data_IF_135044987209
#
_entry.id   IF_135044987209
#
_cell.length_a   1.000
_cell.length_b   1.000
_cell.length_c   1.000
_cell.angle_alpha   90.00
_cell.angle_beta   90.00
_cell.angle_gamma   90.00
#
_symmetry.space_group_name_H-M   'P 1'
#
loop_
_entity.id
_entity.type
_entity.pdbx_description
1 polymer ?
#
# COMPACT_ATOMS: atom_id res chain seq x y z
N UNK A 1 4.38 -7.02 -31.93
CA UNK A 1 3.71 -6.76 -30.57
C UNK A 1 4.04 -5.18 -29.96
N UNK A 2 2.50 -4.57 -29.75
CA UNK A 2 2.24 -3.56 -29.52
C UNK A 2 2.51 -3.17 -27.68
N UNK A 3 3.15 -2.34 -27.68
CA UNK A 3 3.02 -1.65 -26.55
C UNK A 3 2.09 -0.48 -26.42
N UNK A 4 1.29 -0.78 -25.21
CA UNK A 4 0.17 0.50 -24.77
C UNK A 4 0.67 1.53 -24.31
N UNK A 5 0.52 2.76 -25.22
CA UNK A 5 0.51 4.30 -25.48
C UNK A 5 0.80 4.87 -23.68
N UNK A 6 1.10 5.39 -23.14
CA UNK A 6 0.97 6.03 -21.75
C UNK A 6 -0.17 7.09 -21.95
N UNK A 7 -1.44 7.38 -21.10
CA UNK A 7 -2.58 8.13 -21.10
C UNK A 7 -1.87 9.57 -21.20
N UNK A 8 -2.35 9.82 -21.98
CA UNK A 8 -2.18 12.15 -22.19
C UNK A 8 -2.72 12.49 -20.40
N UNK A 9 -1.61 12.59 -19.63
CA UNK A 9 -2.14 13.71 -18.33
C UNK A 9 -2.04 15.23 -19.09
N UNK A 10 -2.68 15.67 -19.17
CA UNK A 10 -2.89 17.29 -19.07
C UNK A 10 -2.13 18.10 -17.66
N UNK A 11 -1.27 18.24 -18.04
CA UNK A 11 -0.75 19.61 -16.85
C UNK A 11 0.81 19.72 -17.18
N UNK A 12 1.39 19.88 -17.64
CA UNK A 12 2.85 20.06 -17.91
C UNK A 12 3.12 21.61 -18.58
N UNK A 13 2.05 22.83 -18.34
CA UNK A 13 1.82 23.92 -18.66
C UNK A 13 1.86 25.02 -17.58
N UNK A 14 2.40 25.07 -16.59
CA UNK A 14 2.25 26.26 -15.41
C UNK A 14 3.71 25.65 -14.39
N UNK A 15 4.65 25.65 -14.57
CA UNK A 15 5.49 25.52 -13.76
C UNK A 15 6.42 26.99 -13.83
N UNK A 16 5.98 27.74 -13.60
CA UNK A 16 7.10 29.64 -13.75
C UNK A 16 6.84 29.72 -12.05
N UNK A 17 7.90 29.56 -11.35
CA UNK A 17 8.46 30.24 -10.29
C UNK A 17 7.15 29.27 -8.90
N UNK A 18 7.85 28.72 -8.13
CA UNK A 18 7.20 28.43 -6.75
C UNK A 18 8.61 27.20 -6.51
N UNK A 19 9.50 27.26 -6.61
CA UNK A 19 10.72 26.06 -5.81
C UNK A 19 10.08 26.01 -4.28
N UNK A 20 9.32 24.71 -3.74
CA UNK A 20 8.55 24.25 -2.86
C UNK A 20 10.06 23.97 -1.64
N UNK A 21 10.28 24.82 -0.61
CA UNK A 21 11.07 24.38 0.08
C UNK A 21 10.59 22.93 0.84
N UNK A 22 9.62 22.66 0.39
CA UNK A 22 8.28 20.86 0.83
C UNK A 22 9.09 19.58 1.09
N UNK A 23 10.01 19.87 -0.19
CA UNK A 23 10.61 18.40 -0.28
C UNK A 23 11.55 18.01 0.66
N UNK A 24 12.68 19.21 0.94
CA UNK A 24 13.43 18.31 2.26
C UNK A 24 12.44 18.52 3.83
N UNK A 25 11.52 18.45 4.02
CA UNK A 25 11.08 18.51 5.19
C UNK A 25 10.40 16.92 5.01
N UNK A 26 9.96 16.26 4.32
CA UNK A 26 9.53 15.10 3.84
C UNK A 26 9.97 13.94 4.67
N UNK A 27 11.72 13.94 3.77
CA UNK A 27 12.70 12.72 4.40
C UNK A 27 12.61 13.04 5.32
N UNK A 28 12.97 13.99 6.57
CA UNK A 28 13.68 13.57 7.51
C UNK A 28 12.56 13.16 8.85
N UNK A 29 11.19 13.10 8.25
CA UNK A 29 10.08 12.37 9.26
C UNK A 29 9.99 11.21 9.22
N UNK A 30 10.46 10.66 7.83
CA UNK A 30 10.31 9.14 7.63
C UNK A 30 11.11 8.32 8.61
N UNK A 31 13.07 8.95 8.96
CA UNK A 31 13.70 8.26 9.83
C UNK A 31 13.22 8.25 11.39
N UNK A 32 12.29 9.35 11.56
CA UNK A 32 11.86 8.92 13.11
C UNK A 32 10.25 7.99 13.13
N UNK A 33 10.17 7.78 12.30
CA UNK A 33 8.70 6.61 12.34
C UNK A 33 9.54 5.19 12.15
N UNK A 34 10.48 5.00 12.15
CA UNK A 34 10.78 3.74 11.88
C UNK A 34 10.92 2.51 13.60
N UNK A 35 11.11 3.05 14.52
CA UNK A 35 11.18 3.01 15.83
C UNK A 35 10.46 2.29 16.22
N UNK A 36 8.98 3.16 16.37
CA UNK A 36 8.18 3.02 17.13
C UNK A 36 7.17 1.79 16.02
N UNK A 37 7.10 1.94 14.38
CA UNK A 37 6.74 0.53 13.54
C UNK A 37 7.32 -0.37 14.58
N UNK A 38 8.71 -0.84 14.65
CA UNK A 38 9.23 -2.00 14.70
C UNK A 38 8.77 -2.41 16.05
N UNK A 39 8.47 -1.65 16.98
CA UNK A 39 8.33 -2.10 18.55
C UNK A 39 6.66 -2.10 18.52
N UNK A 40 5.80 -1.71 17.66
CA UNK A 40 4.21 -2.18 17.24
C UNK A 40 4.25 -3.88 16.98
N UNK A 41 5.29 -4.16 15.74
CA UNK A 41 5.10 -4.86 15.17
C UNK A 41 5.17 -5.87 15.94
N UNK A 42 6.20 -6.02 16.74
CA UNK A 42 6.78 -6.96 17.43
C UNK A 42 5.66 -7.34 19.05
N UNK A 43 4.78 -6.23 19.11
CA UNK A 43 3.66 -6.69 20.27
C UNK A 43 2.65 -7.34 19.42
N UNK A 44 2.22 -7.35 18.34
CA UNK A 44 1.52 -8.51 17.40
C UNK A 44 1.16 -9.42 17.99
N UNK A 45 0.52 -9.67 18.84
CA UNK A 45 0.24 -11.38 19.49
C UNK A 45 0.57 -12.75 18.38
N UNK A 46 1.04 -13.31 18.75
CA UNK A 46 1.12 -14.64 17.49
C UNK A 46 -0.22 -14.93 17.13
N UNK A 47 -1.53 -15.39 18.14
CA UNK A 47 -2.36 -15.78 18.19
C UNK A 47 -3.53 -15.23 16.35
N UNK A 48 -2.88 -13.93 16.61
CA UNK A 48 -3.66 -13.15 15.62
C UNK A 48 -3.22 -13.19 14.31
N UNK A 49 -2.01 -13.39 14.10
CA UNK A 49 -1.22 -14.35 13.04
C UNK A 49 -1.28 -15.67 12.59
N UNK A 50 -1.58 -16.34 13.50
CA UNK A 50 -1.96 -17.41 13.52
C UNK A 50 -3.79 -17.89 12.93
N UNK A 51 -4.59 -17.03 13.63
CA UNK A 51 -6.00 -17.08 13.07
C UNK A 51 -5.74 -16.44 11.67
N UNK A 52 -5.23 -15.15 11.14
CA UNK A 52 -5.35 -14.54 9.87
C UNK A 52 -4.89 -16.40 9.05
N UNK A 53 -3.55 -16.75 9.35
CA UNK A 53 -3.52 -18.47 8.47
C UNK A 53 -4.12 -19.24 8.27
N UNK A 54 -5.05 -19.30 9.33
CA UNK A 54 -5.99 -20.58 9.50
C UNK A 54 -7.14 -19.72 9.08
N UNK A 55 -7.63 -18.91 8.61
CA UNK A 55 -8.56 -18.20 7.56
C UNK A 55 -8.51 -18.18 6.19
N UNK A 56 -7.34 -18.22 6.00
CA UNK A 56 -6.81 -18.72 4.08
C UNK A 56 -7.73 -19.54 3.77
N UNK A 57 -8.13 -20.91 4.03
CA UNK A 57 -8.41 -21.89 3.60
C UNK A 57 -10.46 -21.24 2.69
N UNK A 58 -10.73 -20.73 4.22
CA UNK A 58 -11.90 -19.38 3.85
C UNK A 58 -12.31 -18.63 2.97
N UNK A 59 -11.03 -18.31 2.88
CA UNK A 59 -10.95 -16.90 1.95
C UNK A 59 -10.65 -17.67 0.61
N UNK A 60 -9.98 -18.65 0.50
CA UNK A 60 -9.70 -19.23 -1.05
C UNK A 60 -11.57 -20.03 -1.25
N UNK A 61 -12.13 -20.57 -0.58
CA UNK A 61 -13.46 -21.12 -0.51
C UNK A 61 -14.22 -19.94 -1.63
N UNK A 62 -13.96 -19.07 -0.67
CA UNK A 62 -15.06 -17.81 -0.94
C UNK A 62 -14.58 -17.12 -2.38
N UNK A 63 -13.45 -17.42 -2.81
CA UNK A 63 -12.96 -16.70 -4.11
C UNK A 63 -13.41 -17.91 -5.26
N UNK A 64 -13.61 -19.10 -4.60
CA UNK A 64 -13.48 -20.16 -5.76
C UNK A 64 -15.18 -20.13 -6.13
N UNK A 65 -15.83 -19.66 -4.99
CA UNK A 65 -17.20 -19.81 -4.27
C UNK A 65 -17.99 -18.71 -5.63
N UNK A 66 -17.43 -17.73 -5.65
CA UNK A 66 -17.34 -16.23 -6.31
C UNK A 66 -16.83 -15.58 -7.63
N UNK A 67 -16.23 -17.05 -8.58
CA UNK A 67 -15.56 -17.63 -9.64
C UNK A 67 -15.11 -16.09 -9.91
N UNK A 68 -14.01 -16.27 -9.05
CA UNK A 68 -12.89 -15.32 -8.72
C UNK A 68 -13.19 -13.43 -8.96
N UNK A 69 -14.08 -13.03 -8.65
CA UNK A 69 -14.66 -11.84 -8.01
C UNK A 69 -14.24 -11.45 -6.95
N UNK A 70 -14.52 -10.18 -6.16
CA UNK A 70 -14.24 -9.57 -5.17
C UNK A 70 -15.24 -10.72 -4.04
N UNK A 71 -14.90 -10.79 -2.92
CA UNK A 71 -15.43 -11.34 -1.97
C UNK A 71 -15.11 -10.24 -0.39
N UNK A 72 -16.05 -10.54 0.39
CA UNK A 72 -16.17 -9.40 1.46
C UNK A 72 -14.81 -9.63 2.31
N UNK A 73 -13.88 -10.42 1.89
CA UNK A 73 -12.42 -10.39 2.63
C UNK A 73 -11.33 -10.20 1.76
#
# INVERSE_FOLDING_TARGET
MVQPKPRHQPNRASLGGFEEPSRRKKIQQQDRAVPPLQEEWNRIPVDILRGLVESMPRRKKAVIKSKDYQTKY
#
